data_IF_209843845374
#
_entry.id   IF_209843845374
#
_cell.length_a   1.000
_cell.length_b   1.000
_cell.length_c   1.000
_cell.angle_alpha   90.00
_cell.angle_beta   90.00
_cell.angle_gamma   90.00
#
_symmetry.space_group_name_H-M   'P 1'
#
loop_
_entity.id
_entity.type
_entity.pdbx_description
1 polymer ?
#
# COMPACT_ATOMS: atom_id res chain seq x y z
N UNK A 1 -25.02 -2.80 12.18
CA UNK A 1 -25.34 -2.47 10.69
C UNK A 1 -23.65 -2.25 10.08
N UNK A 2 -22.99 -1.87 10.08
CA UNK A 2 -21.70 -0.99 10.30
C UNK A 2 -20.73 -1.82 9.71
N UNK A 3 -20.55 -3.10 9.41
CA UNK A 3 -19.46 -4.23 9.43
C UNK A 3 -19.05 -3.97 8.05
N UNK A 4 -20.09 -4.51 6.85
CA UNK A 4 -20.40 -4.64 5.50
C UNK A 4 -20.13 -3.66 4.52
N UNK A 5 -20.00 -2.71 5.27
CA UNK A 5 -19.41 -1.47 4.40
C UNK A 5 -17.90 -0.67 4.93
N UNK A 6 -17.37 -1.60 5.81
CA UNK A 6 -15.75 -1.13 6.29
C UNK A 6 -14.98 -2.28 5.15
N UNK A 7 -15.24 -3.10 5.09
CA UNK A 7 -14.61 -4.12 4.16
C UNK A 7 -14.75 -3.41 2.54
N UNK A 8 -15.27 -2.90 2.32
CA UNK A 8 -14.90 -2.51 1.08
C UNK A 8 -14.41 -1.14 0.94
N UNK A 9 -14.43 -0.27 1.57
CA UNK A 9 -13.78 0.50 1.89
C UNK A 9 -11.86 0.72 2.28
N UNK A 10 -11.83 -0.23 3.03
CA UNK A 10 -10.26 -0.45 4.01
C UNK A 10 -10.35 -1.66 3.24
N UNK A 11 -9.19 -2.09 3.32
CA UNK A 11 -8.68 -4.07 2.46
C UNK A 11 -7.30 -3.87 3.53
N UNK A 12 -7.16 -5.27 4.58
CA UNK A 12 -6.31 -5.34 5.45
C UNK A 12 -5.24 -6.04 4.14
N UNK A 13 -4.28 -5.68 4.72
CA UNK A 13 -2.69 -6.26 4.17
C UNK A 13 -1.96 -6.81 5.54
N UNK A 14 -0.97 -7.22 4.55
CA UNK A 14 0.15 -8.18 5.82
C UNK A 14 1.41 -7.88 5.05
N UNK A 15 2.23 -7.43 5.19
CA UNK A 15 3.65 -7.57 4.60
C UNK A 15 4.76 -8.81 5.67
N UNK A 16 5.17 -9.01 4.67
CA UNK A 16 5.84 -10.39 5.58
C UNK A 16 7.60 -10.14 5.31
N UNK A 17 8.55 -9.62 6.04
CA UNK A 17 9.87 -9.07 5.69
C UNK A 17 10.58 -10.56 6.28
N UNK A 18 11.33 -10.49 5.42
CA UNK A 18 12.15 -11.50 5.75
C UNK A 18 13.28 -11.35 7.16
N UNK A 19 13.71 -12.11 7.92
CA UNK A 19 14.10 -11.94 9.02
C UNK A 19 13.61 -11.05 10.61
N UNK A 20 12.35 -9.73 9.94
CA UNK A 20 11.80 -9.12 10.83
C UNK A 20 10.71 -9.72 11.30
N UNK A 21 9.83 -9.90 10.20
CA UNK A 21 8.54 -10.89 11.00
C UNK A 21 7.55 -9.97 10.35
N UNK A 22 6.31 -10.06 10.43
CA UNK A 22 4.83 -9.69 9.97
C UNK A 22 4.84 -7.97 10.73
N UNK A 23 3.72 -7.51 9.73
CA UNK A 23 3.18 -6.34 10.16
C UNK A 23 2.26 -5.80 9.42
N UNK A 24 0.44 -5.61 9.77
CA UNK A 24 -0.34 -5.55 9.68
C UNK A 24 -0.67 -3.85 8.62
N UNK A 25 -1.31 -3.43 7.77
CA UNK A 25 -1.81 -2.38 7.12
C UNK A 25 -2.87 -2.69 6.61
N UNK A 26 -3.44 -1.31 6.32
CA UNK A 26 -4.51 -0.95 5.74
C UNK A 26 -4.65 0.29 3.98
N UNK A 27 -4.91 -0.30 3.27
CA UNK A 27 -5.61 0.24 1.89
C UNK A 27 -6.76 0.79 1.73
N UNK A 28 -6.48 2.02 2.02
CA UNK A 28 -8.05 2.76 2.37
C UNK A 28 -8.59 3.05 0.84
N UNK A 29 -9.22 2.43 0.33
CA UNK A 29 -9.89 2.62 -1.17
C UNK A 29 -10.23 4.02 -2.15
N UNK A 30 -10.95 4.80 -0.67
CA UNK A 30 -11.03 5.98 -1.52
C UNK A 30 -10.48 6.93 -1.47
N UNK A 31 -9.46 6.74 -0.63
CA UNK A 31 -7.95 7.14 -1.07
C UNK A 31 -7.32 7.39 -2.73
N UNK A 32 -7.45 6.10 -2.99
CA UNK A 32 -6.77 6.01 -4.46
C UNK A 32 -7.46 5.09 -5.17
N UNK A 33 -8.32 4.93 -5.45
CA UNK A 33 -9.44 4.07 -5.77
C UNK A 33 -8.90 2.90 -6.98
N UNK A 34 -8.27 3.54 -7.85
CA UNK A 34 -7.40 3.09 -9.09
C UNK A 34 -6.20 2.05 -8.58
N UNK A 35 -5.67 2.85 -7.89
CA UNK A 35 -4.05 2.64 -7.08
C UNK A 35 -4.04 1.47 -6.23
N UNK A 36 -4.82 1.24 -5.53
CA UNK A 36 -5.56 0.71 -5.01
C UNK A 36 -6.42 -1.18 -5.43
N UNK A 37 -6.85 -0.82 -6.10
CA UNK A 37 -7.51 -2.03 -7.16
C UNK A 37 -6.46 -2.52 -7.64
N UNK A 38 -5.76 -1.73 -8.30
CA UNK A 38 -4.57 -2.33 -9.22
C UNK A 38 -3.03 -3.09 -7.88
N UNK A 39 -3.42 -2.44 -7.23
CA UNK A 39 -2.21 -3.09 -5.82
C UNK A 39 -2.98 -4.38 -5.68
N UNK A 40 -4.29 -4.61 -5.02
CA UNK A 40 -5.21 -5.72 -5.00
C UNK A 40 -4.97 -7.06 -6.01
N UNK A 41 -5.46 -6.25 -6.95
CA UNK A 41 -5.20 -7.52 -8.38
C UNK A 41 -3.49 -8.10 -8.48
N UNK A 42 -2.57 -7.57 -8.42
CA UNK A 42 -1.44 -7.99 -8.41
C UNK A 42 -0.58 -8.45 -7.63
N UNK A 43 -1.36 -9.02 -5.76
CA UNK A 43 -0.60 -9.41 -4.74
C UNK A 43 -0.86 -11.11 -5.09
N UNK A 44 -0.28 -11.74 -4.73
CA UNK A 44 1.12 -11.18 -3.82
C UNK A 44 2.31 -10.38 -4.66
N UNK A 45 2.92 -9.37 -3.97
CA UNK A 45 3.97 -8.19 -4.64
C UNK A 45 4.71 -8.94 -3.72
N UNK A 46 6.08 -9.33 -4.59
CA UNK A 46 7.22 -9.56 -3.88
C UNK A 46 8.44 -8.58 -4.14
N UNK A 47 9.20 -7.92 -3.54
CA UNK A 47 10.49 -6.98 -3.66
C UNK A 47 11.55 -7.25 -2.82
N UNK A 48 12.54 -6.58 -3.33
CA UNK A 48 13.41 -6.43 -2.07
C UNK A 48 13.36 -4.96 -1.79
N UNK A 49 13.13 -5.01 -0.04
CA UNK A 49 12.75 -3.77 0.76
C UNK A 49 14.74 -3.10 0.60
N UNK A 50 14.13 -1.53 0.62
CA UNK A 50 15.32 -0.68 0.58
C UNK A 50 14.97 0.71 1.58
N UNK A 51 15.71 1.06 2.38
CA UNK A 51 15.46 2.20 3.38
C UNK A 51 16.48 3.19 2.26
N UNK A 52 15.50 4.17 2.78
CA UNK A 52 15.97 5.75 2.59
C UNK A 52 14.84 6.67 3.54
N UNK A 53 15.80 7.48 4.63
CA UNK A 53 15.66 8.29 5.65
C UNK A 53 14.80 7.01 6.40
N UNK A 54 13.90 8.04 6.60
CA UNK A 54 12.80 7.33 7.68
C UNK A 54 11.68 6.13 6.71
N UNK A 55 11.98 5.98 5.76
CA UNK A 55 11.11 5.37 4.71
C UNK A 55 11.42 3.82 4.50
N UNK A 56 10.67 3.06 4.78
CA UNK A 56 11.29 1.69 4.04
C UNK A 56 10.25 1.73 2.52
N UNK A 57 10.88 1.22 1.47
CA UNK A 57 10.38 0.74 0.11
C UNK A 57 10.36 -0.17 -0.74
N UNK A 58 9.55 -1.03 -1.50
CA UNK A 58 10.44 -1.91 -2.17
C UNK A 58 9.95 -1.50 -3.83
N UNK A 59 10.25 -2.05 -4.55
CA UNK A 59 9.54 -2.15 -6.34
C UNK A 59 8.55 -3.15 -6.50
N UNK A 60 7.41 -2.71 -7.30
CA UNK A 60 6.54 -3.24 -7.51
C UNK A 60 6.58 -2.84 -9.08
N UNK A 61 6.08 -4.03 -9.95
CA UNK A 61 5.84 -4.53 -11.19
C UNK A 61 4.07 -3.23 -12.30
N UNK A 62 3.88 -2.60 -11.09
CA UNK A 62 2.48 -1.73 -11.21
C UNK A 62 2.96 -0.43 -11.80
N UNK A 63 2.86 -0.10 -13.07
CA UNK A 63 3.32 0.74 -13.93
C UNK A 63 1.67 1.70 -13.69
N UNK A 64 1.49 3.03 -12.89
CA UNK A 64 -0.02 3.98 -13.31
C UNK A 64 0.98 5.05 -13.01
N UNK A 65 0.50 6.22 -13.77
CA UNK A 65 0.38 7.67 -13.71
C UNK A 65 -0.33 7.99 -12.17
N UNK A 66 -0.09 9.10 -11.63
CA UNK A 66 -0.52 9.89 -10.27
C UNK A 66 -2.11 9.61 -10.20
N UNK A 67 -2.76 9.18 -8.86
CA UNK A 67 -3.81 9.50 -8.60
C UNK A 67 -3.59 10.07 -7.35
N UNK A 68 -4.48 11.20 -7.24
CA UNK A 68 -4.47 11.99 -5.83
C UNK A 68 -3.42 12.34 -5.22
N UNK A 69 -2.18 12.61 -5.72
CA UNK A 69 -1.47 12.70 -5.20
C UNK A 69 -1.15 13.80 -3.80
N UNK A 70 0.33 13.34 -3.20
CA UNK A 70 -0.06 14.15 -2.07
C UNK A 70 1.70 14.44 -1.48
N UNK A 71 2.25 15.86 -1.51
CA UNK A 71 3.54 16.01 -1.27
C UNK A 71 3.89 15.30 0.06
N UNK A 72 3.22 15.16 0.85
CA UNK A 72 3.59 14.79 2.68
C UNK A 72 2.84 13.84 3.22
N UNK A 73 3.40 12.93 3.82
CA UNK A 73 2.66 11.99 4.52
C UNK A 73 2.95 11.33 5.83
N UNK A 74 2.08 11.53 6.92
CA UNK A 74 2.09 10.86 8.27
C UNK A 74 3.07 9.69 8.27
N UNK A 75 3.75 9.21 9.40
CA UNK A 75 4.61 8.15 9.82
C UNK A 75 3.39 7.17 10.14
N UNK A 76 3.97 5.54 9.38
CA UNK A 76 2.44 5.03 8.83
C UNK A 76 2.21 4.76 8.08
N UNK A 77 2.17 5.74 6.76
CA UNK A 77 1.42 5.50 6.03
C UNK A 77 1.99 4.33 4.63
N UNK A 78 1.33 3.94 4.48
CA UNK A 78 1.31 3.14 2.82
C UNK A 78 1.45 3.89 1.96
N UNK A 79 2.29 4.41 1.19
CA UNK A 79 2.02 5.35 0.07
C UNK A 79 2.53 4.52 -1.15
N UNK A 80 2.22 4.80 -2.61
CA UNK A 80 2.34 4.10 -3.96
C UNK A 80 3.38 5.09 -4.36
N UNK A 81 4.31 5.26 -4.91
CA UNK A 81 5.26 6.06 -5.97
C UNK A 81 5.24 5.67 -7.29
N UNK A 82 4.22 6.27 -8.55
CA UNK A 82 3.78 6.14 -9.47
C UNK A 82 4.93 6.48 -10.53
N UNK A 83 5.10 5.69 -11.88
CA UNK A 83 5.97 5.73 -13.01
C UNK A 83 5.44 6.09 -14.40
#
# INVERSE_FOLDING_TARGET
MTEEKSGISRLKVKFIIEGLGEVEGELVRFLAPRTVDLIVRSLPIEGRAALWKEEVYFETPIKMGEEKARATVEAGTIAFWPM
#
